data_IF_671581949288
#
_entry.id   IF_671581949288
#
_cell.length_a   1.000
_cell.length_b   1.000
_cell.length_c   1.000
_cell.angle_alpha   90.00
_cell.angle_beta   90.00
_cell.angle_gamma   90.00
#
_symmetry.space_group_name_H-M   'P 1'
#
loop_
_entity.id
_entity.type
_entity.pdbx_description
1 polymer ?
#
# COMPACT_ATOMS: atom_id res chain seq x y z
N UNK A 1 -9.15 11.93 -13.29
CA UNK A 1 -7.63 10.62 -13.04
C UNK A 1 -7.37 11.59 -12.00
N UNK A 2 -7.26 11.40 -10.54
CA UNK A 2 -6.34 12.09 -9.62
C UNK A 2 -4.90 11.76 -10.07
N UNK A 3 -3.49 12.60 -10.17
CA UNK A 3 -2.71 12.26 -10.24
C UNK A 3 -1.93 10.83 -9.48
N UNK A 4 -1.32 10.00 -9.14
CA UNK A 4 -0.58 8.92 -8.46
C UNK A 4 0.35 10.03 -7.17
N UNK A 5 -0.03 9.04 -6.19
CA UNK A 5 0.79 9.48 -5.15
C UNK A 5 1.90 8.61 -5.10
N UNK A 6 3.12 9.01 -4.84
CA UNK A 6 4.84 8.67 -5.17
C UNK A 6 5.69 8.55 -4.17
N UNK A 7 5.50 7.18 -3.04
CA UNK A 7 6.56 6.89 -2.53
C UNK A 7 7.48 6.28 -2.68
N UNK A 8 9.06 5.73 -1.98
CA UNK A 8 10.10 5.18 -2.31
C UNK A 8 10.49 4.26 -1.24
N UNK A 9 11.00 3.36 -1.60
CA UNK A 9 11.54 2.17 -0.35
C UNK A 9 12.67 1.55 -1.10
N UNK A 10 14.20 1.45 -0.75
CA UNK A 10 14.80 0.83 -1.01
C UNK A 10 15.06 -0.29 -0.52
N UNK A 11 15.02 -1.85 -0.77
CA UNK A 11 15.11 -3.00 -0.54
C UNK A 11 16.44 -3.60 0.00
N UNK A 12 15.82 -3.69 1.18
CA UNK A 12 16.94 -4.09 2.18
C UNK A 12 17.00 -5.45 2.27
N UNK A 13 18.65 -5.90 2.93
CA UNK A 13 19.01 -7.10 2.67
C UNK A 13 17.85 -8.26 3.15
N UNK A 14 17.13 -7.54 4.73
CA UNK A 14 16.28 -8.52 5.39
C UNK A 14 14.71 -8.57 4.37
N UNK A 15 15.22 -7.90 3.43
CA UNK A 15 13.66 -8.18 2.60
C UNK A 15 13.81 -9.47 1.48
N UNK A 16 14.75 -9.53 1.45
CA UNK A 16 15.37 -10.87 0.14
C UNK A 16 15.27 -12.21 0.68
N UNK A 17 14.82 -13.42 0.03
CA UNK A 17 15.31 -14.71 0.28
C UNK A 17 16.31 -15.59 -0.15
N UNK A 18 16.34 -16.60 -0.88
CA UNK A 18 17.05 -17.40 -1.04
C UNK A 18 17.17 -17.79 -2.30
N UNK A 19 16.09 -17.13 -2.71
CA UNK A 19 16.05 -17.31 -4.47
C UNK A 19 16.59 -16.03 -5.09
N UNK A 20 17.21 -15.16 -3.63
CA UNK A 20 17.92 -13.85 -4.40
C UNK A 20 17.16 -12.90 -5.18
N UNK A 21 15.96 -12.86 -4.48
CA UNK A 21 15.00 -11.74 -4.91
C UNK A 21 14.46 -11.15 -3.44
N UNK A 22 13.36 -10.41 -3.69
CA UNK A 22 12.32 -9.84 -2.45
C UNK A 22 11.51 -11.16 -2.79
N UNK A 23 11.24 -11.63 -1.11
CA UNK A 23 10.48 -12.24 -0.66
C UNK A 23 8.49 -11.78 -1.08
N UNK A 24 8.05 -13.02 -1.23
CA UNK A 24 6.83 -12.00 -2.10
C UNK A 24 5.66 -11.31 -1.22
N UNK A 25 6.21 -11.49 0.13
CA UNK A 25 4.98 -11.35 1.21
C UNK A 25 5.14 -9.17 1.51
N UNK A 26 6.48 -9.29 0.89
CA UNK A 26 7.55 -8.17 1.57
C UNK A 26 6.65 -6.79 0.53
N UNK A 27 5.89 -7.61 -0.58
CA UNK A 27 5.27 -6.40 -1.68
C UNK A 27 4.14 -5.68 -1.17
N UNK A 28 3.00 -6.64 0.09
CA UNK A 28 2.47 -5.96 0.84
C UNK A 28 2.75 -5.14 1.97
N UNK A 29 4.09 -5.41 2.11
CA UNK A 29 4.89 -4.46 3.24
C UNK A 29 4.73 -2.66 2.75
N UNK A 30 5.55 -2.99 1.16
CA UNK A 30 5.77 -1.84 -0.04
C UNK A 30 4.48 -1.41 -0.02
N UNK A 31 2.84 -2.13 -0.08
CA UNK A 31 1.92 -1.17 -0.66
C UNK A 31 1.33 -0.33 0.83
N UNK A 32 1.19 -1.19 2.05
CA UNK A 32 1.04 -0.32 3.38
C UNK A 32 2.22 0.82 3.33
N UNK A 33 3.75 0.86 3.02
CA UNK A 33 4.01 1.97 2.72
C UNK A 33 3.73 3.18 1.85
N UNK A 34 3.14 2.72 0.73
CA UNK A 34 2.22 3.66 -0.16
C UNK A 34 1.45 4.32 0.21
N UNK A 35 0.08 3.50 0.98
CA UNK A 35 -0.59 4.07 1.83
C UNK A 35 -0.58 4.63 2.86
N UNK A 36 0.42 4.44 3.16
CA UNK A 36 0.74 5.45 4.94
C UNK A 36 1.39 7.04 4.31
N UNK A 37 2.13 6.67 3.36
CA UNK A 37 2.61 7.96 3.27
C UNK A 37 1.50 8.87 2.28
N UNK A 38 0.61 7.56 1.53
CA UNK A 38 -0.49 9.21 0.67
C UNK A 38 -1.22 9.85 2.07
N UNK A 39 -1.42 8.80 3.28
CA UNK A 39 -2.09 9.50 4.46
C UNK A 39 -1.67 10.81 4.53
N UNK A 40 -0.20 10.77 4.95
CA UNK A 40 0.84 11.70 5.50
C UNK A 40 0.72 12.95 4.52
N UNK A 41 0.73 12.62 3.24
CA UNK A 41 0.15 13.68 1.93
C UNK A 41 -1.13 14.64 2.07
N UNK A 42 -2.13 13.64 2.66
CA UNK A 42 -3.09 14.97 2.61
C UNK A 42 -4.06 14.88 3.90
N UNK A 43 -2.89 14.92 4.83
CA UNK A 43 -2.96 15.86 6.16
C UNK A 43 -3.08 14.69 7.37
N UNK A 44 -3.19 13.59 7.15
CA UNK A 44 -4.11 12.55 8.18
C UNK A 44 -2.83 11.48 8.72
N UNK A 45 -3.28 10.88 9.07
CA UNK A 45 -1.82 9.53 9.75
C UNK A 45 -2.96 8.44 9.91
N UNK A 46 -2.54 6.67 9.81
CA UNK A 46 -3.30 5.69 10.50
C UNK A 46 -3.85 6.47 12.45
N UNK A 47 -2.94 6.84 12.71
CA UNK A 47 -2.71 6.75 14.07
C UNK A 47 -4.05 8.19 14.25
N UNK A 48 -3.96 9.33 13.76
CA UNK A 48 -4.71 10.52 14.03
C UNK A 48 -6.40 9.61 13.64
N UNK A 49 -6.51 8.74 12.33
CA UNK A 49 -7.82 7.86 12.01
C UNK A 49 -7.96 7.28 13.10
N UNK A 50 -7.31 6.66 13.77
CA UNK A 50 -7.68 5.59 15.13
C UNK A 50 -8.04 6.90 15.97
N UNK A 51 -7.29 7.63 16.36
CA UNK A 51 -7.95 8.49 17.33
C UNK A 51 -9.22 9.20 17.19
N UNK A 52 -9.62 9.63 16.21
CA UNK A 52 -11.19 9.35 15.85
C UNK A 52 -12.00 8.34 15.68
N UNK A 53 -11.40 7.30 16.27
CA UNK A 53 -12.11 5.82 16.26
C UNK A 53 -12.27 5.04 14.95
N UNK A 54 -11.85 5.56 13.68
CA UNK A 54 -12.04 4.52 12.71
C UNK A 54 -10.69 4.20 12.27
N UNK A 55 -10.98 2.48 12.51
CA UNK A 55 -10.14 1.67 12.22
C UNK A 55 -10.11 0.99 10.53
N UNK A 56 -9.08 0.92 10.11
CA UNK A 56 -8.60 0.42 8.42
C UNK A 56 -8.31 -0.92 8.47
N UNK A 57 -8.81 -2.25 9.10
CA UNK A 57 -8.52 -3.32 9.14
C UNK A 57 -8.45 -3.88 7.16
N UNK A 58 -7.75 -4.49 6.83
CA UNK A 58 -7.44 -5.45 5.62
C UNK A 58 -8.60 -6.76 5.15
N UNK A 59 -9.19 -6.19 4.32
CA UNK A 59 -10.54 -7.20 3.80
C UNK A 59 -9.93 -7.94 3.15
N UNK A 60 -9.51 -7.44 2.18
CA UNK A 60 -8.94 -7.87 0.45
C UNK A 60 -7.21 -7.73 0.46
N UNK A 61 -6.31 -8.28 -0.28
CA UNK A 61 -5.37 -8.00 -1.28
C UNK A 61 -4.85 -8.61 -2.04
N UNK A 62 -4.33 -8.11 -3.28
CA UNK A 62 -4.10 -8.98 -4.44
C UNK A 62 -2.86 -7.81 -4.64
N UNK A 63 -1.65 -8.96 -5.18
CA UNK A 63 -0.62 -8.68 -5.88
C UNK A 63 -0.21 -9.76 -6.80
N UNK A 64 -0.12 -9.27 -8.03
CA UNK A 64 0.72 -9.72 -9.53
C UNK A 64 1.74 -9.33 -9.20
N UNK A 65 2.69 -10.30 -9.18
CA UNK A 65 4.68 -10.06 -9.50
C UNK A 65 4.91 -10.63 -11.34
N UNK A 66 5.36 -8.75 -11.54
CA UNK A 66 6.07 -9.01 -13.15
C UNK A 66 7.03 -9.43 -13.23
N UNK A 67 8.24 -8.46 -12.34
CA UNK A 67 9.32 -8.76 -12.23
C UNK A 67 10.15 -8.20 -11.11
N UNK A 68 11.10 -9.33 -10.47
CA UNK A 68 11.51 -9.30 -9.27
C UNK A 68 12.52 -8.43 -9.02
N UNK A 69 12.16 -7.56 -7.65
CA UNK A 69 12.91 -6.95 -6.82
C UNK A 69 14.18 -7.02 -6.64
N UNK A 70 15.60 -7.14 -6.10
CA UNK A 70 16.89 -7.28 -5.36
C UNK A 70 16.97 -6.54 -4.50
N UNK A 71 18.28 -6.99 -3.96
CA UNK A 71 18.51 -6.14 -2.80
C UNK A 71 19.49 -4.72 -3.18
N UNK A 72 19.34 -3.51 -2.74
CA UNK A 72 19.40 -2.44 -2.95
C UNK A 72 18.47 -1.60 -4.27
N UNK A 73 17.70 -2.24 -4.50
CA UNK A 73 17.11 -1.28 -6.06
C UNK A 73 16.06 -0.74 -4.78
N UNK A 74 15.59 0.81 -5.79
CA UNK A 74 15.08 1.33 -5.15
C UNK A 74 13.88 1.18 -5.56
N UNK A 75 12.83 1.17 -5.38
CA UNK A 75 11.15 0.83 -5.81
C UNK A 75 10.55 2.56 -5.25
N UNK A 76 9.71 2.87 -6.43
CA UNK A 76 8.86 3.76 -7.01
C UNK A 76 7.58 3.42 -6.26
N UNK A 77 6.73 3.60 -5.31
CA UNK A 77 5.30 2.86 -5.17
C UNK A 77 4.36 4.20 -5.65
N UNK A 78 3.97 4.05 -6.61
CA UNK A 78 2.88 4.74 -6.77
C UNK A 78 1.62 4.03 -6.25
N UNK A 79 0.51 5.13 -5.81
CA UNK A 79 -0.26 5.01 -4.83
C UNK A 79 -1.74 5.85 -4.78
N UNK A 80 -3.26 4.94 -5.61
CA UNK A 80 -3.87 5.70 -5.66
C UNK A 80 -4.72 5.46 -4.77
N UNK A 81 -6.48 6.14 -4.35
CA UNK A 81 -7.54 5.54 -3.93
C UNK A 81 -8.97 5.81 -4.16
N UNK A 82 -9.67 5.11 -3.90
CA UNK A 82 -11.22 5.26 -4.26
C UNK A 82 -12.21 4.68 -3.46
N UNK A 83 -13.04 4.66 -3.57
CA UNK A 83 -14.01 4.57 -2.64
C UNK A 83 -14.62 3.08 -3.31
N UNK A 84 -14.81 1.63 -2.30
CA UNK A 84 -15.24 0.62 -2.60
C UNK A 84 -16.61 0.10 -2.34
N UNK A 85 -17.83 0.96 -2.64
CA UNK A 85 -19.11 0.99 -2.06
C UNK A 85 -19.27 1.94 -1.21
N UNK A 86 -20.38 1.12 -0.03
CA UNK A 86 -20.45 2.31 1.34
C UNK A 86 -19.54 2.55 2.13
N UNK A 87 -18.93 1.22 2.65
CA UNK A 87 -17.98 1.14 3.63
C UNK A 87 -16.85 0.91 3.56
N UNK A 88 -15.99 0.68 2.17
CA UNK A 88 -15.03 0.17 2.04
C UNK A 88 -13.54 1.26 1.01
N UNK A 89 -12.41 0.88 1.36
CA UNK A 89 -11.60 2.23 0.74
C UNK A 89 -10.69 1.15 0.05
N UNK A 90 -10.52 1.09 -1.21
CA UNK A 90 -10.10 0.65 -2.18
C UNK A 90 -8.23 1.41 -2.16
N UNK A 91 -7.14 0.88 -2.03
CA UNK A 91 -6.11 1.26 -2.80
C UNK A 91 -5.77 0.36 -3.78
N UNK A 92 -4.99 1.62 -4.88
CA UNK A 92 -4.46 0.23 -6.03
C UNK A 92 -3.17 0.90 -6.50
N UNK A 93 -1.95 -0.02 -6.35
CA UNK A 93 -0.26 0.08 -6.28
C UNK A 93 0.11 -0.35 -7.78
N UNK A 94 0.81 0.10 -7.89
CA UNK A 94 1.95 0.33 -9.03
C UNK A 94 3.58 0.08 -8.74
N UNK A 95 3.86 -0.14 -8.29
CA UNK A 95 5.70 -0.82 -7.85
C UNK A 95 6.49 -0.82 -9.31
N UNK A 96 7.44 0.13 -8.68
CA UNK A 96 8.41 0.11 -10.67
C UNK A 96 10.03 0.47 -9.80
N UNK A 97 10.39 -0.48 -10.77
CA UNK A 97 12.29 0.05 -10.41
C UNK A 97 12.68 1.22 -10.79
N UNK A 98 12.90 2.22 -9.91
CA UNK A 98 13.35 3.95 -9.94
C UNK A 98 13.56 4.19 -11.35
N UNK A 99 15.00 3.45 -11.18
CA UNK A 99 15.73 3.92 -12.54
C UNK A 99 15.52 3.62 -13.78
N UNK A 100 14.48 2.36 -14.10
CA UNK A 100 14.88 1.64 -15.68
C UNK A 100 13.01 2.11 -15.87
N UNK A 101 12.18 1.76 -14.76
CA UNK A 101 10.62 1.79 -14.65
C UNK A 101 10.63 0.70 -15.30
N UNK A 102 10.74 -0.22 -14.95
CA UNK A 102 10.34 -1.97 -14.92
C UNK A 102 8.73 -1.74 -13.57
N UNK A 103 8.04 -2.40 -14.41
CA UNK A 103 7.06 -2.61 -13.30
C UNK A 103 7.46 -4.34 -12.94
N UNK A 104 7.95 -4.21 -11.08
CA UNK A 104 7.60 -5.07 -10.62
C UNK A 104 6.78 -5.68 -9.67
N UNK A 105 5.47 -4.88 -9.92
CA UNK A 105 4.15 -5.78 -9.21
C UNK A 105 3.33 -4.69 -9.28
N UNK A 106 1.72 -5.20 -9.91
CA UNK A 106 0.82 -4.51 -9.18
C UNK A 106 -0.38 -4.84 -8.73
N UNK A 107 -0.95 -4.18 -7.42
CA UNK A 107 -2.03 -4.87 -7.04
C UNK A 107 -2.74 -4.07 -6.60
N UNK A 108 -3.68 -4.48 -5.38
CA UNK A 108 -4.55 -3.53 -4.31
C UNK A 108 -5.13 -3.93 -3.21
N UNK A 109 -5.26 -3.07 -2.19
CA UNK A 109 -5.96 -3.72 -0.78
C UNK A 109 -7.17 -3.01 -0.54
N UNK A 110 -7.99 -3.27 -0.04
CA UNK A 110 -9.06 -2.94 0.16
C UNK A 110 -9.14 -3.15 1.81
N UNK A 111 -9.71 -1.95 2.18
CA UNK A 111 -10.04 -1.96 3.61
C UNK A 111 -11.01 -1.55 4.14
N UNK A 112 -12.02 -2.29 5.25
CA UNK A 112 -13.38 -1.77 5.40
C UNK A 112 -13.00 -0.46 6.71
N UNK A 113 -13.61 0.54 6.70
CA UNK A 113 -13.88 1.29 8.31
C UNK A 113 -14.63 0.51 9.21
N UNK A 114 -14.15 0.72 10.28
CA UNK A 114 -14.78 0.03 11.71
C UNK A 114 -14.36 0.69 12.57
N UNK A 115 -15.08 0.60 14.01
CA UNK A 115 -14.94 1.22 15.74
C UNK A 115 -13.73 0.00 15.94
N UNK A 116 -13.10 0.89 16.89
CA UNK A 116 -12.28 -0.33 17.83
C UNK A 116 -13.26 -1.63 17.74
N UNK A 117 -14.47 -2.17 18.00
CA UNK A 117 -15.25 -3.03 18.50
C UNK A 117 -15.41 -4.08 16.88
N UNK A 118 -14.84 -3.35 15.92
CA UNK A 118 -15.54 -4.24 14.74
C UNK A 118 -16.23 -4.11 13.84
N UNK A 119 -17.54 -2.71 14.42
CA UNK A 119 -18.55 -2.23 13.74
C UNK A 119 -17.89 -1.68 12.35
N UNK A 120 -19.35 -1.93 11.55
CA UNK A 120 -18.17 -1.05 10.64
C UNK A 120 -19.16 0.41 10.42
N UNK A 121 -17.99 0.83 9.84
CA UNK A 121 -18.18 2.50 9.60
C UNK A 121 -18.47 3.23 8.17
N UNK A 122 -19.04 4.85 8.41
CA UNK A 122 -18.99 4.95 6.86
C UNK A 122 -17.25 5.35 6.64
N UNK A 123 -16.58 5.44 5.82
CA UNK A 123 -15.21 6.12 5.56
C UNK A 123 -15.51 7.22 6.19
N UNK A 124 -14.01 7.95 6.60
CA UNK A 124 -14.39 9.15 6.53
C UNK A 124 -13.90 9.69 4.92
N UNK A 125 -14.21 10.43 4.01
CA UNK A 125 -13.91 10.93 3.20
C UNK A 125 -14.92 12.40 2.90
#
# INVERSE_FOLDING_TARGET
>A
MTEPFRAEQRVLYGDTDSMGVAYYANYLKWFEIGRTELFRRVGSTYRSLEEQGCFLPVYEAYCRYHNPARYDDIIRIETTFSLAGKARLRFDYVLLHKDNGKVLAEGYTVHVCTDKDGKVLKPPV
#
